data_IF_269716128221
#
_entry.id   IF_269716128221
#
_cell.length_a   1.000
_cell.length_b   1.000
_cell.length_c   1.000
_cell.angle_alpha   90.00
_cell.angle_beta   90.00
_cell.angle_gamma   90.00
#
_symmetry.space_group_name_H-M   'P 1'
#
loop_
_entity.id
_entity.type
_entity.pdbx_description
1 polymer ?
#
# COMPACT_ATOMS: atom_id res chain seq x y z
N UNK A 1 5.80 1.62 26.92
CA UNK A 1 5.00 1.35 25.70
C UNK A 1 5.12 0.46 24.76
N UNK A 2 4.13 -0.64 24.07
CA UNK A 2 4.80 -1.24 23.15
C UNK A 2 4.65 -0.56 21.88
N UNK A 3 5.84 -0.82 21.11
CA UNK A 3 6.21 -0.62 19.92
C UNK A 3 5.52 -1.31 18.89
N UNK A 4 4.24 -0.85 17.74
CA UNK A 4 3.36 -1.00 17.37
C UNK A 4 3.90 -0.82 15.91
N UNK A 5 4.36 -1.54 14.97
CA UNK A 5 4.33 -1.44 13.20
C UNK A 5 2.78 -1.08 12.51
N UNK A 6 2.14 -2.29 12.50
CA UNK A 6 0.38 -1.73 12.17
C UNK A 6 -0.04 -0.79 12.59
N UNK A 7 -0.65 -0.29 11.75
CA UNK A 7 -1.84 0.66 12.33
C UNK A 7 -3.03 -0.14 12.33
N UNK A 8 -3.96 -0.34 12.69
CA UNK A 8 -5.22 -1.04 12.94
C UNK A 8 -6.20 0.28 12.92
N UNK A 9 -7.71 0.60 12.42
CA UNK A 9 -8.58 1.48 11.92
C UNK A 9 -8.16 2.87 12.23
N UNK A 10 -6.74 3.06 11.37
CA UNK A 10 -6.21 4.54 11.33
C UNK A 10 -6.40 5.38 10.21
N UNK A 11 -7.34 4.70 8.59
CA UNK A 11 -8.27 5.69 8.01
C UNK A 11 -9.45 5.30 7.73
N UNK A 12 -10.06 6.18 7.15
CA UNK A 12 -11.65 5.89 7.42
C UNK A 12 -11.89 4.58 5.78
N UNK A 13 -11.14 3.96 4.73
CA UNK A 13 -11.29 2.94 4.11
C UNK A 13 -11.28 1.50 4.64
N UNK A 14 -10.18 1.30 5.80
CA UNK A 14 -9.88 0.64 6.58
C UNK A 14 -11.56 0.52 7.48
N UNK A 15 -11.76 1.71 8.00
CA UNK A 15 -12.59 1.77 8.98
C UNK A 15 -13.96 0.79 8.43
N UNK A 16 -14.16 1.68 6.68
CA UNK A 16 -15.55 1.27 6.04
C UNK A 16 -15.00 -0.71 5.85
N UNK A 17 -13.67 -1.05 5.61
CA UNK A 17 -13.71 -2.35 5.53
C UNK A 17 -14.24 -3.16 6.52
N UNK A 18 -14.55 -2.59 7.80
CA UNK A 18 -15.57 -3.44 9.11
C UNK A 18 -16.22 -3.80 8.62
N UNK A 19 -16.96 -2.90 8.13
CA UNK A 19 -19.05 -3.12 7.46
C UNK A 19 -18.66 -4.36 6.28
N UNK A 20 -17.96 -4.75 5.79
CA UNK A 20 -17.80 -5.82 4.93
C UNK A 20 -16.89 -7.11 5.99
N UNK A 21 -16.66 -7.01 6.91
CA UNK A 21 -16.39 -8.13 7.75
C UNK A 21 -14.78 -8.31 7.69
N UNK A 22 -13.96 -7.21 7.91
CA UNK A 22 -12.50 -7.05 7.85
C UNK A 22 -12.01 -6.27 8.59
N UNK A 23 -10.84 -6.44 9.28
CA UNK A 23 -9.73 -5.94 10.07
C UNK A 23 -8.57 -6.02 9.43
N UNK A 24 -8.32 -4.86 8.93
CA UNK A 24 -7.01 -4.42 8.31
C UNK A 24 -5.96 -3.92 8.63
N UNK A 25 -4.88 -4.27 9.23
CA UNK A 25 -3.46 -3.57 9.97
C UNK A 25 -2.53 -3.34 8.43
N UNK A 26 -2.11 -2.08 8.78
CA UNK A 26 -1.56 -1.58 7.46
C UNK A 26 -0.21 -0.56 8.49
N UNK A 27 0.92 -1.47 7.51
CA UNK A 27 2.27 -0.67 8.18
C UNK A 27 2.81 0.38 7.04
N UNK A 28 3.07 1.82 7.96
CA UNK A 28 3.48 2.97 6.95
C UNK A 28 4.67 2.89 7.08
N UNK A 29 5.38 2.81 6.16
CA UNK A 29 6.74 3.06 6.49
C UNK A 29 6.98 4.61 5.22
N UNK A 30 8.29 5.48 5.60
CA UNK A 30 8.42 6.42 4.71
C UNK A 30 8.65 6.46 3.78
N UNK A 31 7.85 6.96 2.31
CA UNK A 31 7.81 6.69 1.17
C UNK A 31 9.27 7.69 0.66
N UNK A 32 9.59 6.64 -0.66
CA UNK A 32 10.20 7.43 -1.20
C UNK A 32 11.75 7.80 -0.80
N UNK A 33 12.28 9.09 -1.02
CA UNK A 33 13.66 9.03 -0.21
C UNK A 33 13.65 9.71 1.22
N UNK A 34 12.31 9.52 1.76
CA UNK A 34 12.06 10.66 2.96
C UNK A 34 12.61 10.35 4.17
N UNK A 35 13.03 8.96 4.24
CA UNK A 35 13.76 8.30 5.37
C UNK A 35 15.63 8.54 5.26
N UNK A 36 15.79 9.00 4.45
CA UNK A 36 17.29 8.47 3.83
C UNK A 36 17.66 6.92 3.06
N UNK A 37 16.51 6.56 2.96
CA UNK A 37 16.35 5.04 2.03
C UNK A 37 15.44 5.14 1.21
N UNK A 38 15.71 4.90 -0.47
CA UNK A 38 14.66 4.99 -1.28
C UNK A 38 13.95 3.31 -1.00
N UNK A 39 12.21 4.07 -0.40
CA UNK A 39 11.29 2.63 0.18
C UNK A 39 10.32 2.75 -1.73
N UNK A 40 10.37 3.25 -2.91
CA UNK A 40 9.29 3.30 -3.61
C UNK A 40 10.33 3.52 -5.18
N UNK A 41 11.21 2.30 -5.35
CA UNK A 41 11.79 2.53 -6.61
C UNK A 41 11.22 3.25 -8.51
N UNK A 42 10.32 3.32 -8.21
CA UNK A 42 9.39 3.92 -9.38
C UNK A 42 8.93 5.18 -9.21
N UNK A 43 9.28 5.47 -7.90
CA UNK A 43 8.55 7.15 -7.78
C UNK A 43 8.78 8.11 -8.54
N UNK A 44 10.22 8.08 -8.72
CA UNK A 44 10.22 9.16 -9.87
C UNK A 44 10.19 9.27 -11.67
N UNK A 45 10.27 7.54 -11.84
CA UNK A 45 9.41 7.90 -13.50
C UNK A 45 7.81 8.00 -13.35
N UNK A 46 7.21 7.27 -12.02
CA UNK A 46 5.55 7.81 -12.10
C UNK A 46 4.90 9.02 -11.71
N UNK A 47 6.17 9.70 -11.15
CA UNK A 47 5.99 11.38 -10.80
C UNK A 47 5.28 10.90 -9.64
N UNK A 48 4.70 10.04 -8.98
CA UNK A 48 3.66 9.59 -8.09
C UNK A 48 4.18 10.33 -6.55
N UNK A 49 5.58 10.76 -6.51
CA UNK A 49 5.94 11.30 -5.47
C UNK A 49 5.21 12.60 -5.00
N UNK A 50 5.42 13.44 -6.19
CA UNK A 50 4.25 14.76 -6.15
C UNK A 50 3.16 14.68 -5.47
N UNK A 51 2.24 13.53 -5.64
CA UNK A 51 0.95 13.41 -5.21
C UNK A 51 0.78 11.92 -3.93
N UNK A 52 2.18 11.71 -3.08
CA UNK A 52 2.34 10.68 -2.70
C UNK A 52 0.93 10.95 -1.13
N UNK A 53 -0.07 9.85 -1.38
CA UNK A 53 -0.25 9.99 0.66
C UNK A 53 0.00 10.41 1.89
N UNK A 54 1.41 9.91 1.62
CA UNK A 54 2.47 10.83 2.77
C UNK A 54 2.02 12.31 3.16
N UNK A 55 1.36 12.67 2.07
CA UNK A 55 0.65 14.44 2.70
C UNK A 55 -0.55 14.45 2.28
N UNK A 56 -1.70 13.16 2.66
CA UNK A 56 -3.08 13.46 2.48
C UNK A 56 -3.27 12.91 4.10
N UNK A 57 -4.66 13.69 4.51
CA UNK A 57 -5.00 13.70 5.85
C UNK A 57 -4.24 14.61 6.89
N UNK A 58 -4.04 13.56 7.99
CA UNK A 58 -3.28 14.22 9.40
C UNK A 58 -1.72 14.36 9.10
N UNK A 59 -1.42 13.38 8.54
CA UNK A 59 0.26 12.74 7.82
C UNK A 59 0.60 14.33 6.88
N UNK A 60 -0.10 15.12 6.37
CA UNK A 60 -0.37 15.88 5.52
C UNK A 60 -0.07 17.64 6.43
N UNK A 61 -0.54 17.33 7.46
CA UNK A 61 -0.68 18.55 8.32
C UNK A 61 0.75 18.90 9.35
N UNK A 62 1.63 19.95 8.55
CA UNK A 62 2.94 20.42 9.01
C UNK A 62 3.19 21.42 9.51
N UNK A 63 3.46 21.99 11.25
CA UNK A 63 3.26 23.27 11.58
C UNK A 63 4.50 23.84 11.00
N UNK A 64 4.12 25.15 10.99
CA UNK A 64 4.97 26.67 10.53
C UNK A 64 6.70 26.40 10.87
N UNK A 65 7.65 26.06 10.28
CA UNK A 65 9.22 25.52 10.82
C UNK A 65 9.40 24.62 10.96
N UNK A 66 8.00 23.47 11.21
CA UNK A 66 8.61 22.24 10.49
C UNK A 66 8.81 21.51 9.16
N UNK A 67 9.65 20.43 9.61
CA UNK A 67 9.89 20.05 7.65
C UNK A 67 9.06 18.75 7.92
N UNK A 68 8.54 18.37 8.93
CA UNK A 68 7.56 17.05 9.28
C UNK A 68 7.10 17.01 10.35
N UNK A 69 5.92 16.08 10.47
CA UNK A 69 5.10 15.77 11.70
C UNK A 69 5.03 14.95 12.09
N UNK A 70 4.78 14.01 13.53
CA UNK A 70 4.91 13.03 14.17
C UNK A 70 4.61 12.00 13.45
N UNK A 71 3.46 11.94 12.66
CA UNK A 71 3.17 10.93 11.57
C UNK A 71 3.61 10.69 10.90
N UNK A 72 4.93 11.72 9.86
CA UNK A 72 5.89 11.42 9.24
C UNK A 72 7.00 10.78 10.23
N UNK A 73 7.56 11.49 11.23
CA UNK A 73 8.33 11.17 11.79
C UNK A 73 8.55 9.63 12.45
N UNK A 74 7.27 9.31 12.80
CA UNK A 74 7.15 7.66 13.04
C UNK A 74 7.15 6.75 11.83
N UNK A 75 7.18 7.75 10.59
CA UNK A 75 7.21 6.42 9.51
C UNK A 75 9.03 6.77 8.99
N UNK A 76 9.77 7.72 9.67
CA UNK A 76 10.89 7.62 9.72
C UNK A 76 11.49 6.31 10.08
N UNK A 77 11.24 6.55 11.38
CA UNK A 77 12.03 5.51 12.54
C UNK A 77 11.55 4.09 11.88
N UNK A 78 10.23 4.10 11.63
CA UNK A 78 10.25 2.62 11.02
C UNK A 78 10.98 1.98 10.24
N UNK A 79 10.79 2.83 9.04
CA UNK A 79 12.10 2.33 7.46
C UNK A 79 13.47 2.47 8.18
N UNK A 80 13.95 3.67 9.30
CA UNK A 80 15.15 3.69 9.46
C UNK A 80 15.32 1.99 10.26
N UNK A 81 14.61 1.23 10.82
CA UNK A 81 14.58 0.28 12.05
C UNK A 81 14.67 -0.91 11.04
N UNK A 82 13.89 -0.68 10.09
CA UNK A 82 13.61 -2.01 8.49
C UNK A 82 14.85 -1.65 7.91
N UNK A 83 15.87 -0.70 7.91
CA UNK A 83 17.27 -0.96 6.65
C UNK A 83 18.28 -1.60 8.10
N UNK A 84 18.61 -0.81 8.91
CA UNK A 84 19.22 -1.07 9.99
C UNK A 84 19.15 -2.44 11.07
N UNK A 85 17.79 -2.68 11.28
CA UNK A 85 17.85 -3.86 12.47
C UNK A 85 16.29 -4.69 11.65
N UNK A 86 16.99 -5.33 10.52
CA UNK A 86 15.96 -5.99 10.02
C UNK A 86 15.48 -7.18 10.82
N UNK A 87 16.26 -7.99 11.38
CA UNK A 87 15.16 -9.17 12.18
C UNK A 87 14.43 -8.66 13.43
N UNK A 88 15.12 -7.63 13.88
CA UNK A 88 14.38 -7.06 15.04
C UNK A 88 13.23 -6.59 14.19
N UNK A 89 12.98 -5.57 13.07
CA UNK A 89 12.21 -5.25 13.07
C UNK A 89 10.74 -6.31 12.53
N UNK A 90 11.35 -7.39 11.76
CA UNK A 90 10.70 -8.50 11.26
C UNK A 90 9.67 -9.17 12.35
N UNK A 91 10.83 -9.20 13.57
CA UNK A 91 9.74 -9.83 14.52
C UNK A 91 8.91 -8.57 15.31
N UNK A 92 8.96 -7.97 15.11
CA UNK A 92 7.80 -7.13 15.41
C UNK A 92 6.60 -6.81 15.03
N UNK A 93 7.05 -7.33 13.63
CA UNK A 93 6.33 -6.99 12.54
C UNK A 93 5.27 -8.92 13.21
N UNK A 94 5.85 -9.57 12.82
CA UNK A 94 5.11 -11.17 13.29
C UNK A 94 4.46 -10.69 14.48
N UNK A 95 4.55 -9.84 15.48
CA UNK A 95 3.74 -9.93 16.65
C UNK A 95 2.89 -9.14 16.51
N UNK A 96 2.83 -7.87 15.81
CA UNK A 96 2.13 -7.17 15.93
C UNK A 96 0.45 -7.93 14.79
N UNK A 97 1.03 -9.13 13.86
CA UNK A 97 0.20 -9.89 12.90
C UNK A 97 -0.33 -10.62 13.67
N UNK A 98 -0.03 -11.48 14.71
CA UNK A 98 -0.73 -12.12 15.90
C UNK A 98 -1.45 -11.84 16.79
N UNK A 99 -1.12 -10.23 17.01
CA UNK A 99 -2.03 -9.44 17.58
C UNK A 99 -2.98 -8.86 16.50
N UNK A 100 -3.30 -9.38 15.52
CA UNK A 100 -4.73 -8.32 14.56
C UNK A 100 -5.30 -9.72 14.49
N UNK A 101 -4.24 -10.61 14.17
CA UNK A 101 -5.16 -12.06 13.72
C UNK A 101 -6.01 -12.68 15.32
N UNK A 102 -5.58 -12.32 16.69
CA UNK A 102 -5.72 -12.18 17.85
C UNK A 102 -7.26 -11.65 17.74
N UNK A 103 -7.38 -10.28 17.52
CA UNK A 103 -8.18 -9.16 17.89
C UNK A 103 -9.44 -9.35 16.46
N UNK A 104 -8.77 -9.56 15.51
CA UNK A 104 -9.93 -9.86 14.29
C UNK A 104 -10.93 -11.33 14.84
N UNK A 105 -10.11 -12.26 15.40
CA UNK A 105 -11.11 -13.44 16.03
C UNK A 105 -11.94 -13.42 16.81
N UNK A 106 -11.51 -12.17 18.22
CA UNK A 106 -12.44 -12.04 19.58
C UNK A 106 -13.55 -11.05 18.42
N UNK A 107 -13.35 -10.11 17.73
CA UNK A 107 -14.36 -9.04 17.10
C UNK A 107 -15.22 -9.61 15.98
N UNK A 108 -15.04 -10.60 15.82
CA UNK A 108 -15.79 -11.06 14.53
C UNK A 108 -15.65 -10.91 12.94
N UNK A 109 -14.20 -10.42 12.69
CA UNK A 109 -13.18 -10.13 11.51
C UNK A 109 -13.02 -10.68 10.91
N UNK A 110 -12.62 -10.84 9.48
CA UNK A 110 -11.14 -11.59 8.77
C UNK A 110 -10.05 -10.53 8.86
N UNK A 111 -9.04 -11.13 9.50
CA UNK A 111 -7.87 -10.59 9.09
C UNK A 111 -6.68 -9.74 7.89
N UNK A 112 -6.68 -8.99 7.47
CA UNK A 112 -6.19 -8.52 6.59
C UNK A 112 -4.51 -7.79 6.82
N UNK A 113 -3.83 -7.60 5.89
CA UNK A 113 -2.33 -6.96 5.79
C UNK A 113 -2.13 -6.35 5.19
N UNK A 114 -1.72 -4.90 4.87
CA UNK A 114 -1.03 -4.01 4.09
C UNK A 114 0.13 -2.97 3.99
N UNK A 115 1.55 -4.15 3.70
CA UNK A 115 2.49 -4.15 4.55
C UNK A 115 3.21 -2.62 3.37
N UNK A 116 2.70 -2.46 2.41
CA UNK A 116 3.11 -1.18 1.56
C UNK A 116 2.01 0.16 1.53
N UNK A 117 1.56 0.61 2.66
CA UNK A 117 0.81 1.43 3.03
C UNK A 117 1.40 2.83 2.29
N UNK A 118 2.44 3.37 2.08
CA UNK A 118 3.15 4.69 2.02
C UNK A 118 4.43 4.35 0.87
N UNK A 119 4.88 3.03 1.12
CA UNK A 119 5.73 2.39 0.31
C UNK A 119 5.43 1.35 -0.71
N UNK A 120 6.86 0.93 -2.15
CA UNK A 120 7.00 -0.26 -2.55
C UNK A 120 7.61 -0.98 -2.74
N UNK A 121 7.89 -1.35 -1.25
CA UNK A 121 9.03 -2.74 -0.90
C UNK A 121 7.92 -3.95 -1.73
N UNK A 122 9.30 -4.78 -2.19
CA UNK A 122 9.05 -5.91 -2.24
C UNK A 122 9.04 -7.30 -1.63
N UNK A 123 7.94 -7.65 -0.43
CA UNK A 123 7.83 -7.91 0.21
C UNK A 123 8.23 -9.34 0.42
N UNK A 124 7.87 -9.94 -0.55
CA UNK A 124 7.77 -11.44 -1.46
C UNK A 124 9.26 -12.17 -1.40
N UNK A 125 10.52 -10.87 -1.46
CA UNK A 125 11.70 -11.35 -1.35
C UNK A 125 12.59 -10.96 0.06
N UNK A 126 11.81 -10.52 0.91
CA UNK A 126 12.23 -9.96 2.54
C UNK A 126 12.42 -11.84 2.76
N UNK A 127 13.14 -12.21 2.90
CA UNK A 127 13.42 -13.36 4.14
C UNK A 127 14.50 -13.04 5.35
N UNK A 128 14.06 -13.72 6.39
CA UNK A 128 14.70 -14.08 7.56
C UNK A 128 14.32 -15.12 8.56
N UNK A 129 14.69 -15.37 9.22
CA UNK A 129 15.11 -16.08 10.54
C UNK A 129 14.07 -15.31 11.56
N UNK A 130 12.91 -17.13 11.41
CA UNK A 130 12.00 -16.61 12.60
C UNK A 130 11.76 -17.81 13.72
N UNK A 131 11.90 -17.96 14.58
CA UNK A 131 11.57 -19.13 16.31
C UNK A 131 10.58 -18.88 17.03
N UNK A 132 9.85 -19.65 17.05
CA UNK A 132 8.63 -19.83 17.48
C UNK A 132 8.63 -21.17 18.68
N UNK A 133 8.66 -21.19 19.46
CA UNK A 133 8.33 -22.09 20.97
C UNK A 133 9.28 -23.06 20.83
N UNK A 134 10.87 -22.84 20.86
CA UNK A 134 12.12 -23.43 20.30
C UNK A 134 11.73 -24.12 18.94
N UNK A 135 11.60 -23.96 17.63
CA UNK A 135 11.16 -24.11 16.34
C UNK A 135 11.53 -22.86 15.37
N UNK A 136 13.29 -23.41 15.24
CA UNK A 136 13.42 -22.29 14.43
C UNK A 136 13.53 -22.08 12.89
N UNK A 137 12.55 -21.87 12.65
CA UNK A 137 12.29 -21.47 10.79
C UNK A 137 13.37 -20.69 9.99
N UNK A 138 14.32 -21.39 9.26
CA UNK A 138 15.25 -20.49 8.44
C UNK A 138 14.97 -19.94 7.33
N UNK A 139 14.77 -18.54 6.57
CA UNK A 139 15.26 -18.47 5.54
C UNK A 139 13.36 -18.23 5.06
N UNK A 140 12.84 -17.65 6.06
CA UNK A 140 10.77 -17.48 5.72
C UNK A 140 10.71 -15.93 5.11
N UNK A 141 9.72 -15.85 4.78
CA UNK A 141 8.76 -14.81 4.25
C UNK A 141 7.72 -14.67 5.03
N UNK A 142 7.24 -13.66 5.42
CA UNK A 142 6.01 -13.00 6.32
C UNK A 142 4.74 -13.85 5.74
N UNK A 143 4.90 -14.38 4.34
CA UNK A 143 3.65 -14.71 3.70
C UNK A 143 3.50 -16.68 3.89
N UNK A 144 5.05 -16.61 4.23
CA UNK A 144 5.11 -18.46 4.71
C UNK A 144 4.72 -18.61 6.18
N UNK A 145 4.42 -17.48 6.97
CA UNK A 145 4.57 -17.22 8.10
C UNK A 145 3.18 -17.31 8.94
N UNK A 146 2.20 -16.89 7.90
CA UNK A 146 0.30 -16.43 7.88
C UNK A 146 0.09 -16.91 6.35
N UNK A 147 0.41 -18.24 6.21
CA UNK A 147 -0.83 -18.78 5.13
C UNK A 147 -2.19 -18.13 5.11
N UNK A 148 -2.52 -18.56 6.14
CA UNK A 148 -4.17 -18.25 6.28
C UNK A 148 -4.64 -16.48 6.23
N UNK A 149 -3.43 -15.51 6.51
CA UNK A 149 -3.74 -14.51 6.16
C UNK A 149 -3.87 -13.56 4.59
N UNK A 150 -4.55 -12.93 4.42
CA UNK A 150 -4.55 -12.44 2.81
C UNK A 150 -3.57 -10.66 3.43
N UNK A 151 -2.69 -10.58 2.43
CA UNK A 151 -1.90 -9.59 2.05
C UNK A 151 -2.64 -8.77 0.89
N UNK A 152 -2.49 -7.56 0.75
CA UNK A 152 -3.04 -7.24 -0.44
C UNK A 152 -2.09 -5.71 -0.43
N UNK A 153 -1.74 -5.09 -1.51
CA UNK A 153 -0.68 -4.04 -1.74
C UNK A 153 -1.14 -2.94 -2.98
N UNK A 154 -0.35 -2.05 -3.21
CA UNK A 154 -0.50 -1.32 -4.16
C UNK A 154 1.29 -1.34 -4.84
N UNK A 155 1.31 -1.78 -5.93
CA UNK A 155 2.52 -1.30 -6.49
C UNK A 155 2.84 -0.80 -7.96
N UNK A 156 3.77 0.00 -8.18
CA UNK A 156 4.39 1.00 -9.31
C UNK A 156 5.16 -0.42 -10.47
N UNK A 157 5.31 -2.12 -9.78
CA UNK A 157 6.32 -3.05 -10.43
C UNK A 157 5.22 -4.05 -11.07
N UNK A 158 5.55 -3.90 -12.41
CA UNK A 158 4.31 -4.81 -13.12
C UNK A 158 4.97 -6.00 -12.93
N UNK A 159 4.56 -7.13 -13.05
CA UNK A 159 4.64 -8.60 -13.31
C UNK A 159 5.80 -8.84 -12.59
N UNK A 160 5.70 -8.84 -11.17
CA UNK A 160 6.33 -9.14 -9.85
C UNK A 160 6.16 -10.38 -10.05
N UNK A 161 6.88 -11.68 -10.18
CA UNK A 161 7.26 -12.89 -10.01
C UNK A 161 7.08 -13.60 -9.00
N UNK A 162 6.79 -14.90 -8.69
CA UNK A 162 6.79 -15.69 -6.99
C UNK A 162 5.91 -15.16 -6.08
N UNK A 163 5.01 -14.36 -6.36
CA UNK A 163 4.12 -14.02 -5.92
C UNK A 163 3.46 -15.10 -4.48
N UNK A 164 3.64 -14.59 -3.19
CA UNK A 164 2.78 -15.61 -2.46
C UNK A 164 1.51 -15.65 -3.26
N UNK A 165 0.24 -17.09 -2.69
CA UNK A 165 -0.76 -16.94 -3.52
C UNK A 165 -1.70 -16.39 -2.38
N UNK A 166 -0.85 -16.06 -0.95
CA UNK A 166 -1.89 -15.37 -0.12
C UNK A 166 -1.73 -13.48 -0.51
N UNK A 167 -0.69 -13.25 -1.69
CA UNK A 167 -0.38 -11.71 -1.77
C UNK A 167 -0.73 -11.30 -3.04
N UNK A 168 -2.03 -10.55 -2.90
CA UNK A 168 -2.36 -9.76 -3.72
C UNK A 168 -1.96 -8.71 -4.46
N UNK A 169 -1.62 -7.93 -5.12
CA UNK A 169 -1.31 -6.83 -5.91
C UNK A 169 -2.16 -6.22 -7.16
N UNK A 170 -2.29 -4.96 -6.58
CA UNK A 170 -3.31 -4.05 -7.49
C UNK A 170 -1.82 -2.87 -8.48
N UNK A 171 -1.50 -3.00 -9.36
CA UNK A 171 -0.82 -1.46 -10.12
C UNK A 171 -1.49 -0.40 -10.36
N UNK A 172 -0.43 0.39 -9.27
CA UNK A 172 -0.11 1.55 -9.36
C UNK A 172 -0.27 2.62 -10.51
N UNK A 173 -1.36 2.55 -11.71
CA UNK A 173 -1.50 3.06 -12.64
C UNK A 173 -0.55 4.65 -12.56
N UNK A 174 -0.11 5.38 -13.78
CA UNK A 174 0.29 7.02 -13.86
C UNK A 174 0.05 7.09 -15.52
N UNK A 175 -0.09 8.44 -15.90
CA UNK A 175 -0.25 8.89 -17.20
C UNK A 175 1.16 9.32 -17.29
N UNK A 176 2.03 9.13 -16.92
CA UNK A 176 3.12 9.72 -16.96
C UNK A 176 4.14 8.97 -18.18
N UNK A 177 4.26 9.63 -19.52
CA UNK A 177 4.96 8.93 -20.97
C UNK A 177 6.13 7.83 -20.79
N UNK A 178 7.04 7.89 -20.16
CA UNK A 178 7.67 7.56 -19.74
C UNK A 178 7.83 5.95 -19.31
N UNK A 179 6.62 6.42 -17.63
CA UNK A 179 5.63 5.05 -17.44
C UNK A 179 5.12 4.23 -18.08
N UNK A 180 4.26 4.48 -19.51
CA UNK A 180 3.84 3.90 -20.54
C UNK A 180 3.92 2.17 -20.33
N UNK A 181 5.33 2.24 -20.46
CA UNK A 181 5.69 0.42 -20.91
C UNK A 181 5.43 0.06 -19.80
N UNK A 182 5.38 0.29 -18.28
CA UNK A 182 5.12 -0.79 -17.23
C UNK A 182 3.58 -0.53 -16.87
N UNK A 183 2.69 -0.09 -17.42
CA UNK A 183 1.13 0.12 -17.30
C UNK A 183 0.55 -0.80 -18.23
N UNK A 184 0.98 -0.87 -19.82
CA UNK A 184 1.07 -1.87 -20.65
C UNK A 184 1.56 -3.47 -20.51
N UNK A 185 2.48 -3.75 -19.55
CA UNK A 185 2.88 -4.57 -19.15
C UNK A 185 2.18 -5.07 -17.67
N UNK A 186 1.44 -4.07 -17.19
CA UNK A 186 0.44 -4.65 -16.26
C UNK A 186 -0.75 -5.24 -16.59
N UNK A 187 -1.37 -4.88 -17.73
CA UNK A 187 -2.77 -4.48 -18.20
C UNK A 187 -2.47 -6.25 -19.03
N UNK A 188 -1.22 -6.14 -19.96
CA UNK A 188 -1.07 -7.79 -20.51
C UNK A 188 -0.63 -8.63 -19.65
N UNK A 189 0.25 -8.39 -18.13
CA UNK A 189 -0.15 -9.56 -16.77
C UNK A 189 -1.53 -9.93 -16.29
N UNK A 190 -2.79 -9.08 -16.76
CA UNK A 190 -4.33 -8.85 -16.39
C UNK A 190 -4.31 -8.19 -15.24
N UNK A 191 -3.67 -7.70 -14.68
CA UNK A 191 -3.55 -7.09 -13.23
C UNK A 191 -4.77 -5.72 -12.74
N UNK A 192 -4.94 -5.49 -12.21
CA UNK A 192 -6.37 -4.40 -11.68
C UNK A 192 -4.83 -3.22 -11.80
N UNK A 193 -5.28 -1.94 -12.26
CA UNK A 193 -5.26 -1.17 -12.45
C UNK A 193 -5.94 -0.05 -11.45
N UNK A 194 -4.82 0.44 -10.41
CA UNK A 194 -5.11 1.79 -9.49
C UNK A 194 -5.07 3.11 -10.25
N UNK A 195 -6.29 3.66 -10.52
CA UNK A 195 -6.05 4.88 -10.93
C UNK A 195 -6.48 5.98 -10.40
N UNK A 196 -6.10 7.38 -10.56
CA UNK A 196 -6.26 8.30 -9.98
C UNK A 196 -6.83 9.69 -10.78
N UNK A 197 -8.17 9.78 -10.51
CA UNK A 197 -8.69 11.04 -11.49
C UNK A 197 -8.67 12.06 -11.19
N UNK A 198 -8.97 13.47 -11.53
CA UNK A 198 -8.63 14.43 -10.58
C UNK A 198 -10.03 14.54 -9.96
N UNK A 199 -11.29 14.73 -10.35
CA UNK A 199 -12.47 14.97 -9.41
C UNK A 199 -13.09 13.37 -9.50
N UNK A 200 -14.18 12.98 -9.11
CA UNK A 200 -15.26 12.05 -8.63
C UNK A 200 -16.05 11.87 -9.90
N UNK A 201 -16.67 13.18 -10.63
CA UNK A 201 -17.54 13.49 -11.49
C UNK A 201 -16.76 13.23 -12.99
N UNK A 202 -15.34 13.09 -12.86
CA UNK A 202 -14.73 12.81 -13.97
C UNK A 202 -14.07 10.95 -14.22
N UNK A 203 -15.12 10.44 -13.36
CA UNK A 203 -14.54 9.17 -13.51
C UNK A 203 -15.10 8.48 -14.77
N UNK A 204 -14.99 7.81 -15.34
CA UNK A 204 -15.73 6.97 -16.58
C UNK A 204 -16.06 5.90 -16.82
N UNK A 205 -16.63 5.28 -17.45
CA UNK A 205 -17.40 4.12 -17.05
C UNK A 205 -16.44 2.60 -17.55
N UNK A 206 -15.20 3.35 -18.41
CA UNK A 206 -14.11 2.36 -19.36
C UNK A 206 -13.01 3.13 -18.80
N UNK A 207 -12.34 3.00 -18.98
CA UNK A 207 -10.72 3.57 -19.24
C UNK A 207 -9.38 2.59 -19.15
N UNK A 208 -8.89 2.78 -20.63
CA UNK A 208 -7.64 1.98 -20.82
C UNK A 208 -8.15 1.00 -21.44
N UNK A 209 -9.88 0.71 -22.12
CA UNK A 209 -9.98 -0.46 -22.44
C UNK A 209 -10.61 -1.19 -21.14
N UNK A 210 -10.67 -1.20 -20.26
CA UNK A 210 -11.37 -1.83 -18.79
C UNK A 210 -12.10 -1.16 -18.14
N UNK A 211 -13.19 -1.86 -17.39
CA UNK A 211 -14.44 -1.61 -16.61
C UNK A 211 -13.18 -0.55 -15.34
N UNK A 212 -14.38 0.49 -14.92
CA UNK A 212 -14.04 0.87 -13.91
C UNK A 212 -15.15 0.39 -12.67
N UNK A 213 -14.51 0.37 -11.82
CA UNK A 213 -14.72 -0.09 -10.30
C UNK A 213 -14.78 1.28 -9.40
N UNK A 214 -15.55 1.11 -8.54
CA UNK A 214 -15.16 2.20 -7.60
C UNK A 214 -14.31 1.88 -6.45
N UNK A 215 -12.91 2.72 -6.29
CA UNK A 215 -11.96 2.21 -5.34
C UNK A 215 -11.96 3.13 -4.38
N UNK A 216 -12.84 4.07 -3.73
CA UNK A 216 -13.34 4.79 -2.86
C UNK A 216 -14.29 4.30 -1.92
N UNK A 217 -15.01 3.32 -2.42
CA UNK A 217 -15.74 2.90 -1.08
C UNK A 217 -14.98 1.98 0.14
N UNK A 218 -14.42 1.02 -0.37
CA UNK A 218 -13.66 0.41 0.19
C UNK A 218 -11.85 -0.10 -0.24
N UNK A 219 -11.27 0.01 0.41
CA UNK A 219 -9.64 -0.39 0.66
C UNK A 219 -9.42 -2.20 0.35
N UNK A 220 -10.58 -3.11 0.19
CA UNK A 220 -10.15 -3.96 -0.20
C UNK A 220 -9.85 -4.91 -1.70
N UNK A 221 -8.98 -4.74 -2.08
CA UNK A 221 -8.44 -4.50 -3.25
C UNK A 221 -8.63 -6.14 -3.57
N UNK A 222 -8.36 -7.15 -2.93
CA UNK A 222 -8.32 -8.50 -2.80
C UNK A 222 -9.86 -8.79 -3.67
N UNK A 223 -10.49 -8.10 -3.55
CA UNK A 223 -11.84 -8.61 -3.56
C UNK A 223 -12.23 -7.89 -4.97
N UNK A 224 -11.79 -7.31 -5.36
CA UNK A 224 -12.00 -6.13 -6.89
C UNK A 224 -11.36 -7.06 -7.98
N UNK A 225 -12.44 -6.98 -9.07
CA UNK A 225 -12.47 -7.92 -10.44
C UNK A 225 -11.01 -7.53 -11.02
N UNK A 226 -10.11 -8.85 -11.28
CA UNK A 226 -8.76 -8.42 -12.34
C UNK A 226 -9.36 -8.10 -13.45
N UNK A 227 -8.05 -7.35 -14.30
CA UNK A 227 -8.92 -6.70 -15.31
C UNK A 227 -9.81 -5.55 -15.48
N UNK A 228 -9.31 -4.57 -14.25
CA UNK A 228 -10.44 -3.86 -14.17
C UNK A 228 -9.63 -2.68 -13.62
N UNK A 229 -10.34 -1.47 -13.78
CA UNK A 229 -9.25 -0.44 -13.14
C UNK A 229 -10.23 0.04 -12.20
N UNK A 230 -9.54 0.06 -10.98
CA UNK A 230 -10.03 0.80 -9.37
C UNK A 230 -9.97 2.19 -9.48
N UNK A 231 -10.81 2.79 -9.64
CA UNK A 231 -10.98 4.55 -9.60
C UNK A 231 -10.70 5.03 -8.62
N UNK A 232 -10.13 5.89 -8.55
CA UNK A 232 -9.64 6.68 -7.09
C UNK A 232 -9.70 7.98 -7.65
N UNK A 233 -10.24 8.83 -6.85
CA UNK A 233 -9.99 10.60 -7.10
C UNK A 233 -8.79 11.37 -6.22
N UNK A 234 -8.45 12.19 -6.65
CA UNK A 234 -7.04 13.06 -5.91
C UNK A 234 -7.72 13.34 -4.86
N UNK A 235 -6.99 13.52 -3.66
CA UNK A 235 -6.73 14.03 -2.18
C UNK A 235 -5.81 14.47 -2.24
N UNK A 236 -5.37 15.44 -0.85
CA UNK A 236 -4.35 15.96 -0.39
C UNK A 236 -4.05 16.70 -2.09
N UNK A 237 -2.88 16.94 -1.79
CA UNK A 237 -1.37 17.23 -3.01
C UNK A 237 -1.81 17.26 -4.12
N UNK A 238 -2.36 15.77 -4.34
CA UNK A 238 -2.63 14.78 -5.75
C UNK A 238 -3.63 16.09 -6.54
N UNK A 239 -4.69 16.81 -5.67
CA UNK A 239 -5.49 17.42 -6.64
C UNK A 239 -4.78 18.83 -6.91
N UNK A 240 -3.98 19.18 -6.91
CA UNK A 240 -2.97 20.04 -7.62
C UNK A 240 -1.87 19.34 -8.55
N UNK A 241 -1.73 18.19 -8.72
CA UNK A 241 -1.18 17.39 -9.15
C UNK A 241 -1.06 17.75 -10.52
N UNK A 242 -0.33 18.05 -11.26
CA UNK A 242 0.03 18.27 -13.03
C UNK A 242 1.47 17.37 -13.53
N UNK A 243 1.52 16.50 -12.97
CA UNK A 243 3.43 15.85 -13.27
C UNK A 243 2.58 14.60 -14.33
N UNK A 244 0.96 14.61 -14.17
CA UNK A 244 0.59 13.74 -15.29
C UNK A 244 0.50 12.37 -14.61
N UNK A 245 0.80 12.38 -13.17
CA UNK A 245 0.64 11.34 -12.32
C UNK A 245 -1.26 10.59 -11.96
N UNK A 246 -2.26 11.91 -11.79
CA UNK A 246 -3.46 11.98 -11.84
C UNK A 246 -3.84 12.26 -12.90
N UNK A 247 -5.15 11.94 -13.34
CA UNK A 247 -5.52 11.68 -15.09
C UNK A 247 -6.82 12.57 -15.09
N UNK A 248 -6.47 13.62 -15.72
CA UNK A 248 -7.01 14.74 -16.14
C UNK A 248 -8.08 14.32 -17.54
N UNK A 249 -9.83 13.76 -17.23
CA UNK A 249 -10.28 13.67 -18.58
C UNK A 249 -11.25 14.61 -18.84
N UNK A 250 -11.11 15.53 -19.64
CA UNK A 250 -11.60 16.74 -20.43
C UNK A 250 -13.47 16.06 -20.36
N UNK A 251 -14.25 16.53 -19.85
CA UNK A 251 -15.47 16.32 -20.25
C UNK A 251 -15.69 16.65 -21.57
N UNK A 252 -16.46 15.08 -22.10
CA UNK A 252 -16.97 15.63 -23.72
C UNK A 252 -17.96 16.65 -23.93
#
# INVERSE_FOLDING_TARGET
>A
MSYKLLNVDSNAKTVKGQKEGFLTGVLYLAPYTLSGFNTCAMADIAKCHFACLNTAGRAGIIKTGESTNPIQQARIRKTKQFYSERDTFMHFLVKDIERLIKQAKRDGFIPLVRLNGTSDIRWENIRFDYEFMHNKTRNVTIFEIFPEVQFYDYTKIPNRKDLPANYDLTFSYSGVKEYQKYAIRAIESGMRLAVVFRTQDTIPDNYLGLPCVDGDNTDIRHLDPKRSIVALYAKGKAKKDYSGFVIDIKPI
#
